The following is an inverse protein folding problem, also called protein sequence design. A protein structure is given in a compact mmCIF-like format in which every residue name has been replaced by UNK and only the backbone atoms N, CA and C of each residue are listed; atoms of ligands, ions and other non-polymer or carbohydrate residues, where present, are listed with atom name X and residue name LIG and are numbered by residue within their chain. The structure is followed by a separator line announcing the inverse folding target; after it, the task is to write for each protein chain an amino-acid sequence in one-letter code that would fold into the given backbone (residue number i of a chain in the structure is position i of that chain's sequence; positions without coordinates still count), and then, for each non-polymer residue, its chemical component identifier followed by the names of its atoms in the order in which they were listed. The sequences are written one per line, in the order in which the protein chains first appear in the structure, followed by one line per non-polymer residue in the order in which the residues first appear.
data_IF_585351929133
#
_entry.id   IF_585351929133
#
_cell.length_a   1.000
_cell.length_b   1.000
_cell.length_c   1.000
_cell.angle_alpha   90.00
_cell.angle_beta   90.00
_cell.angle_gamma   90.00
#
_symmetry.space_group_name_H-M   'P 1'
#
loop_
_entity.id
_entity.type
_entity.pdbx_description
1 polymer ?
#
# COMPACT_ATOMS: atom_id res chain seq x y z
N UNK A 1 -12.90 8.37 -4.16
CA UNK A 1 -11.24 8.40 -3.04
C UNK A 1 -10.09 7.16 -3.55
N UNK A 2 -9.06 7.91 -3.36
CA UNK A 2 -8.05 7.69 -3.65
C UNK A 2 -7.29 6.57 -2.46
N UNK A 3 -6.76 5.08 -2.82
CA UNK A 3 -6.07 4.09 -1.62
C UNK A 3 -4.86 4.04 -2.51
N UNK A 4 -4.10 4.02 -1.15
CA UNK A 4 -2.72 3.70 -0.96
C UNK A 4 -2.85 2.18 -0.69
N UNK A 5 -2.07 0.90 -1.08
CA UNK A 5 -2.19 -0.50 -0.41
C UNK A 5 -0.59 -0.92 -0.34
N UNK A 6 0.32 -0.67 0.80
CA UNK A 6 1.82 -0.65 0.85
C UNK A 6 1.57 -2.11 0.96
N UNK A 7 2.74 -2.96 0.46
CA UNK A 7 2.56 -4.56 0.06
C UNK A 7 1.69 -5.04 -0.87
N UNK A 8 1.02 -4.12 -1.87
CA UNK A 8 0.06 -4.19 -2.74
C UNK A 8 0.28 -5.47 -3.47
N UNK A 9 1.48 -5.88 -4.07
CA UNK A 9 1.40 -6.88 -5.12
C UNK A 9 1.61 -8.06 -4.35
N UNK A 10 1.73 -8.12 -3.10
CA UNK A 10 1.60 -9.47 -2.56
C UNK A 10 0.34 -10.12 -2.75
N UNK A 11 0.64 -11.34 -2.00
CA UNK A 11 -0.98 -12.34 -2.04
C UNK A 11 -2.39 -11.61 -1.31
N UNK A 12 -1.72 -10.95 -0.20
CA UNK A 12 -3.15 -10.39 0.50
C UNK A 12 -3.03 -9.17 -0.16
N UNK A 13 -2.47 -8.28 -0.90
CA UNK A 13 -2.27 -6.90 -1.15
C UNK A 13 -3.42 -7.00 -2.64
N UNK A 14 -2.99 -8.15 -3.33
CA UNK A 14 -4.29 -8.12 -5.08
C UNK A 14 -5.07 -8.85 -4.98
N UNK A 15 -5.37 -9.28 -3.79
CA UNK A 15 -6.25 -9.76 -3.27
C UNK A 15 -7.55 -8.52 -2.59
N UNK A 16 -7.06 -7.79 -1.90
CA UNK A 16 -7.94 -6.90 -1.05
C UNK A 16 -7.95 -5.54 -3.10
N UNK A 17 -6.90 -5.68 -3.13
CA UNK A 17 -6.95 -4.62 -4.73
C UNK A 17 -8.14 -4.85 -5.71
N UNK A 18 -8.20 -6.54 -5.79
CA UNK A 18 -9.44 -7.23 -6.67
C UNK A 18 -10.78 -7.16 -6.09
N UNK A 19 -10.94 -7.25 -4.81
CA UNK A 19 -12.15 -6.72 -4.02
C UNK A 19 -13.06 -5.44 -3.87
N UNK A 20 -11.63 -4.58 -3.87
CA UNK A 20 -12.07 -2.96 -3.90
C UNK A 20 -12.61 -2.75 -5.25
N UNK A 21 -11.73 -3.23 -6.27
CA UNK A 21 -12.34 -2.88 -7.09
C UNK A 21 -13.76 -3.24 -7.84
N UNK A 22 -14.27 -4.48 -7.49
CA UNK A 22 -15.19 -5.41 -7.26
C UNK A 22 -16.64 -4.72 -6.68
N UNK A 23 -16.16 -3.85 -5.13
CA UNK A 23 -16.97 -2.96 -4.58
C UNK A 23 -16.93 -1.40 -5.28
N UNK A 24 -16.53 -1.19 -6.34
CA UNK A 24 -16.20 0.02 -6.98
C UNK A 24 -16.70 1.44 -5.58
N UNK A 25 -17.01 1.08 -4.97
CA UNK A 25 -17.05 2.39 -4.04
C UNK A 25 -16.64 1.58 -2.30
N UNK A 26 -17.09 2.91 -1.53
CA UNK A 26 -16.54 2.32 -0.10
C UNK A 26 -17.26 3.28 0.64
N UNK A 27 -17.90 2.88 2.02
CA UNK A 27 -18.80 3.59 3.07
C UNK A 27 -17.96 3.55 4.80
N UNK A 28 -17.67 5.10 4.45
CA UNK A 28 -17.33 5.07 6.02
C UNK A 28 -18.39 5.10 6.99
N UNK A 29 -18.22 5.09 8.45
CA UNK A 29 -19.45 4.93 9.51
C UNK A 29 -20.20 6.78 9.25
N UNK A 30 -21.19 6.47 9.69
CA UNK A 30 -21.77 8.29 9.00
C UNK A 30 -21.69 8.79 7.96
N UNK A 31 -20.92 8.31 6.87
CA UNK A 31 -20.87 9.36 5.76
C UNK A 31 -21.40 8.57 4.33
N UNK A 32 -21.86 9.24 3.66
CA UNK A 32 -22.65 8.48 2.39
C UNK A 32 -21.31 7.89 1.26
N UNK A 33 -21.64 6.96 1.12
CA UNK A 33 -20.86 5.87 -0.23
C UNK A 33 -19.63 6.75 -0.67
N UNK A 34 -18.37 6.26 -1.36
CA UNK A 34 -17.46 7.15 -2.00
C UNK A 34 -16.96 6.41 -3.32
N UNK A 35 -16.82 6.83 -4.33
CA UNK A 35 -16.40 6.27 -5.50
C UNK A 35 -14.51 5.20 -5.51
N UNK A 36 -14.64 4.76 -5.63
CA UNK A 36 -13.15 4.49 -5.40
C UNK A 36 -12.75 5.09 -6.95
N UNK A 37 -11.65 5.85 -6.97
CA UNK A 37 -10.84 6.67 -7.95
C UNK A 37 -9.61 6.04 -8.74
N UNK A 38 -8.97 6.00 -7.62
CA UNK A 38 -8.05 5.33 -7.97
C UNK A 38 -7.17 4.16 -6.40
N UNK A 39 -6.51 3.16 -7.17
CA UNK A 39 -5.83 2.38 -6.21
C UNK A 39 -4.16 2.32 -6.57
N UNK A 40 -3.21 2.66 -5.46
CA UNK A 40 -1.97 2.64 -5.96
C UNK A 40 -1.39 1.70 -5.08
N UNK A 41 -0.94 0.68 -5.52
CA UNK A 41 -0.43 -0.53 -5.20
C UNK A 41 1.26 -0.16 -5.20
N UNK A 42 1.65 -0.66 -4.15
CA UNK A 42 3.14 0.15 -3.74
C UNK A 42 4.00 -1.22 -2.98
N UNK A 43 5.05 -1.48 -3.53
CA UNK A 43 5.69 -2.45 -3.05
C UNK A 43 6.97 -2.70 -3.60
N UNK A 44 8.14 -3.32 -3.12
CA UNK A 44 9.22 -3.43 -3.51
C UNK A 44 9.60 -3.99 -5.09
N UNK A 45 8.76 -5.00 -5.31
CA UNK A 45 8.65 -5.80 -6.66
C UNK A 45 6.94 -5.58 -7.39
N UNK A 46 7.05 -5.37 -8.55
CA UNK A 46 6.05 -5.25 -9.63
C UNK A 46 5.08 -6.31 -8.98
N UNK A 47 5.54 -7.84 -8.93
CA UNK A 47 4.49 -9.09 -8.62
C UNK A 47 3.74 -9.25 -10.17
N UNK A 48 3.30 -10.28 -9.68
CA UNK A 48 2.67 -11.50 -10.78
C UNK A 48 1.53 -11.40 -10.31
N UNK A 49 0.45 -11.31 -11.44
CA UNK A 49 -0.87 -11.52 -11.81
C UNK A 49 -1.37 -9.98 -10.80
N UNK A 50 -1.12 -9.27 -11.15
CA UNK A 50 -1.49 -7.88 -10.59
C UNK A 50 -3.09 -7.63 -11.07
N UNK A 51 -4.05 -7.35 -10.59
CA UNK A 51 -5.48 -6.74 -11.09
C UNK A 51 -5.03 -5.87 -12.40
N UNK A 52 -5.94 -5.99 -13.24
CA UNK A 52 -5.83 -4.89 -14.27
C UNK A 52 -7.25 -3.96 -14.45
N UNK A 53 -7.03 -2.89 -14.58
CA UNK A 53 -7.99 -2.12 -14.41
C UNK A 53 -7.47 -0.38 -14.39
N UNK A 54 -8.51 0.43 -15.34
CA UNK A 54 -7.87 1.66 -15.59
C UNK A 54 -7.49 2.39 -13.92
N UNK A 55 -8.19 2.03 -12.72
CA UNK A 55 -7.99 2.89 -11.99
C UNK A 55 -6.78 1.89 -10.91
N UNK A 56 -6.41 1.19 -11.14
CA UNK A 56 -4.67 0.23 -10.57
C UNK A 56 -3.72 1.05 -10.63
N UNK A 57 -2.68 1.86 -10.55
CA UNK A 57 -1.73 2.67 -10.30
C UNK A 57 -0.89 1.57 -9.74
N UNK A 58 0.47 1.03 -10.15
CA UNK A 58 1.62 0.16 -9.59
C UNK A 58 2.86 1.30 -9.84
N UNK A 59 3.28 1.44 -8.60
CA UNK A 59 4.68 2.08 -7.92
C UNK A 59 5.67 1.19 -7.39
N UNK A 60 7.03 1.24 -7.75
CA UNK A 60 7.52 0.33 -7.34
C UNK A 60 8.91 1.31 -6.20
N UNK A 61 9.47 0.38 -5.24
CA UNK A 61 9.87 1.11 -4.65
C UNK A 61 10.25 0.92 -2.78
N UNK A 62 10.87 1.71 -2.13
CA UNK A 62 11.52 1.42 -0.82
C UNK A 62 10.74 1.96 -0.24
N UNK A 63 9.89 1.24 0.66
CA UNK A 63 8.66 1.90 2.00
C UNK A 63 9.42 2.72 3.07
N UNK A 64 10.97 3.03 2.37
CA UNK A 64 11.74 3.85 3.91
C UNK A 64 12.23 4.99 3.34
N UNK A 65 12.06 5.10 1.88
CA UNK A 65 12.35 5.99 0.77
C UNK A 65 11.62 7.44 1.19
N UNK A 66 11.95 8.24 1.63
CA UNK A 66 11.15 9.48 1.81
C UNK A 66 10.54 10.13 0.74
N UNK A 67 11.05 10.25 -0.42
CA UNK A 67 10.75 10.85 -1.68
C UNK A 67 9.71 10.01 -2.34
N UNK A 68 9.61 8.55 -2.36
CA UNK A 68 8.74 7.55 -2.70
C UNK A 68 7.80 7.46 -2.09
N UNK A 69 7.68 7.73 -0.58
CA UNK A 69 6.65 7.70 0.11
C UNK A 69 5.59 9.17 0.18
N UNK A 70 6.26 10.12 -0.23
CA UNK A 70 5.62 11.32 -0.24
C UNK A 70 5.02 11.42 -1.43
N UNK A 71 5.57 10.89 -2.34
CA UNK A 71 4.68 10.58 -3.70
C UNK A 71 3.41 9.49 -3.67
N UNK A 72 3.67 8.47 -2.93
CA UNK A 72 2.75 7.59 -3.55
C UNK A 72 1.42 8.09 -2.14
N UNK A 73 1.47 8.79 -0.96
CA UNK A 73 0.71 9.21 -0.37
C UNK A 73 0.05 10.44 -0.86
N UNK A 74 1.01 11.25 -1.56
CA UNK A 74 -0.34 12.29 -1.99
C UNK A 74 -1.49 12.68 -2.31
N UNK A 75 -2.56 13.25 -2.18
CA UNK A 75 -4.05 13.24 -1.90
C UNK A 75 -4.44 11.57 -2.30
N UNK A 76 -3.91 10.91 -0.97
CA UNK A 76 -4.19 9.63 -0.23
C UNK A 76 -5.51 10.03 0.89
N UNK A 77 -6.90 9.24 0.49
CA UNK A 77 -7.98 9.15 1.55
C UNK A 77 -7.96 8.17 2.01
N UNK A 78 -7.41 6.62 2.27
CA UNK A 78 -7.10 5.94 2.67
C UNK A 78 -5.92 4.80 2.41
N UNK A 79 -5.45 4.34 3.49
CA UNK A 79 -3.74 3.75 3.59
C UNK A 79 -4.06 2.44 3.74
N UNK A 80 -3.86 0.76 3.41
CA UNK A 80 -3.70 -0.36 4.07
C UNK A 80 -2.20 -0.59 4.14
N UNK A 81 -1.88 -0.74 5.26
CA UNK A 81 -0.32 -1.01 5.21
C UNK A 81 0.10 -2.54 5.36
N UNK A 82 0.26 -3.18 4.18
CA UNK A 82 0.72 -4.35 4.35
C UNK A 82 2.25 -4.88 4.15
N UNK A 83 3.22 -3.73 3.61
CA UNK A 83 4.10 -4.00 3.85
C UNK A 83 4.89 -3.99 4.84
N UNK A 84 5.75 -5.05 5.12
CA UNK A 84 6.63 -6.06 6.11
C UNK A 84 7.54 -6.88 5.58
N UNK A 85 8.81 -7.43 6.30
CA UNK A 85 9.38 -8.34 6.57
C UNK A 85 8.99 -9.43 6.92
N UNK A 86 8.71 -10.83 6.65
CA UNK A 86 7.97 -12.05 7.14
C UNK A 86 9.41 -12.32 8.26
N UNK A 87 8.62 -13.29 9.19
CA UNK A 87 9.57 -13.53 10.75
C UNK A 87 11.18 -14.01 10.08
N UNK A 88 10.77 -14.96 9.19
CA UNK A 88 11.97 -15.82 8.85
C UNK A 88 13.19 -14.79 8.02
N UNK A 89 12.73 -14.11 6.92
CA UNK A 89 13.41 -12.96 6.34
C UNK A 89 13.93 -12.05 7.50
N UNK A 90 13.30 -11.32 8.70
CA UNK A 90 13.69 -10.57 9.48
C UNK A 90 14.36 -10.98 10.69
N UNK A 91 14.71 -12.50 10.85
CA UNK A 91 15.41 -13.33 12.30
C UNK A 91 16.95 -13.10 10.99
N UNK A 92 16.77 -13.21 9.75
CA UNK A 92 17.94 -13.36 8.70
C UNK A 92 18.31 -12.69 8.28
N UNK A 93 18.01 -11.27 8.11
CA UNK A 93 18.48 -9.78 8.07
C UNK A 93 17.68 -9.19 9.05
N UNK A 94 18.27 -9.10 10.06
CA UNK A 94 17.60 -7.51 11.50
C UNK A 94 17.69 -6.10 10.94
N UNK A 95 19.07 -5.95 10.26
CA UNK A 95 18.67 -4.66 9.53
C UNK A 95 17.49 -4.46 8.27
N UNK A 96 17.52 -5.43 7.73
CA UNK A 96 16.36 -4.92 6.65
C UNK A 96 14.78 -5.48 7.36
N UNK A 97 14.56 -6.15 8.25
CA UNK A 97 13.57 -5.90 9.39
C UNK A 97 13.56 -4.82 9.90
N UNK A 98 14.52 -4.56 10.66
CA UNK A 98 13.93 -3.27 11.77
C UNK A 98 13.89 -1.95 10.09
N UNK A 99 14.40 -1.99 9.14
CA UNK A 99 14.10 -0.65 7.64
C UNK A 99 12.92 -0.91 6.94
N UNK A 100 12.42 -2.27 7.19
CA UNK A 100 10.84 -2.09 6.53
C UNK A 100 9.76 -2.41 7.60
N UNK A 101 10.25 -2.71 9.06
CA UNK A 101 8.84 -2.82 9.59
C UNK A 101 9.03 -1.63 10.49
N UNK A 102 9.51 -1.11 11.16
CA UNK A 102 10.17 -0.21 11.89
C UNK A 102 10.15 1.25 10.80
N UNK A 103 11.37 1.55 10.87
CA UNK A 103 11.50 2.92 10.23
C UNK A 103 10.61 3.33 8.99
N UNK A 104 10.08 1.83 7.78
CA UNK A 104 9.44 2.47 7.30
C UNK A 104 7.75 2.34 7.57
N UNK A 105 7.12 2.32 8.64
CA UNK A 105 6.05 2.32 9.24
C UNK A 105 6.33 3.82 9.89
N UNK A 106 7.38 3.84 10.53
CA UNK A 106 7.40 5.58 10.93
C UNK A 106 7.38 6.36 9.99
N UNK A 107 8.02 6.12 8.77
CA UNK A 107 8.27 7.33 7.34
C UNK A 107 6.85 7.67 7.46
N UNK A 108 5.90 6.40 7.20
CA UNK A 108 4.55 6.21 6.23
C UNK A 108 3.68 7.31 7.41
N UNK A 109 3.70 7.01 8.82
CA UNK A 109 2.94 7.72 10.03
C UNK A 109 3.63 8.90 9.74
N UNK A 110 4.78 9.31 9.86
CA UNK A 110 5.35 11.07 9.93
C UNK A 110 4.45 11.43 8.41
N UNK A 111 4.75 10.83 7.50
CA UNK A 111 4.13 11.55 6.04
C UNK A 111 2.62 12.09 5.87
N UNK A 112 2.08 10.73 6.67
CA UNK A 112 0.32 10.85 6.51
C UNK A 112 -0.13 11.95 7.57
N UNK A 113 0.91 11.74 8.72
CA UNK A 113 0.35 13.22 9.53
C UNK A 113 0.16 14.53 9.12
#
# INVERSE_FOLDING_TARGET
MRILITGGTGFIGKQLAQRLLDLNTLTFEGQAPRAIERIVLFDTFAGEDVPTDPRIELVTGDVADPEVIARVTDGVDLVWHLAAVVSSAAEADFDLGMQVNLHGLMLLLETLR
#
